data_IF_483306922295
#
_entry.id   IF_483306922295
#
_cell.length_a   1.000
_cell.length_b   1.000
_cell.length_c   1.000
_cell.angle_alpha   90.00
_cell.angle_beta   90.00
_cell.angle_gamma   90.00
#
_symmetry.space_group_name_H-M   'P 1'
#
loop_
_entity.id
_entity.type
_entity.pdbx_description
1 polymer ?
#
# COMPACT_ATOMS: atom_id res chain seq x y z
N UNK A 1 -4.77 -6.67 -13.98
CA UNK A 1 -3.82 -5.50 -14.27
C UNK A 1 -3.11 -5.97 -15.24
N UNK A 2 -2.04 -6.62 -15.44
CA UNK A 2 -1.40 -7.51 -16.40
C UNK A 2 -2.41 -7.48 -17.50
N UNK A 3 -3.59 -8.16 -17.73
CA UNK A 3 -4.15 -8.08 -19.22
C UNK A 3 -4.53 -6.74 -19.61
N UNK A 4 -4.50 -5.79 -18.90
CA UNK A 4 -5.33 -4.43 -19.00
C UNK A 4 -5.86 -3.81 -20.51
N UNK A 5 -4.51 -4.14 -21.34
CA UNK A 5 -5.25 -4.07 -22.93
C UNK A 5 -6.35 -5.23 -23.63
N UNK A 6 -5.89 -6.26 -23.38
CA UNK A 6 -6.48 -7.22 -23.63
C UNK A 6 -8.22 -7.34 -23.11
N UNK A 7 -8.30 -6.67 -22.00
CA UNK A 7 -10.12 -6.22 -21.29
C UNK A 7 -9.98 -5.77 -22.76
N UNK A 8 -9.52 -3.75 -22.44
CA UNK A 8 -9.91 -2.55 -22.38
C UNK A 8 -10.42 -2.53 -24.10
N UNK A 9 -9.08 -3.13 -24.97
CA UNK A 9 -9.81 -3.10 -26.59
C UNK A 9 -10.78 -3.81 -27.28
N UNK A 10 -10.78 -5.16 -26.91
CA UNK A 10 -12.27 -5.39 -26.95
C UNK A 10 -13.83 -5.09 -26.46
N UNK A 11 -13.45 -4.60 -25.31
CA UNK A 11 -14.68 -3.60 -25.05
C UNK A 11 -14.96 -2.51 -25.69
N UNK A 12 -13.35 -1.83 -25.93
CA UNK A 12 -13.78 -0.43 -26.78
C UNK A 12 -14.16 -1.06 -28.04
N UNK A 13 -13.81 -1.91 -28.76
CA UNK A 13 -14.29 -2.02 -30.31
C UNK A 13 -15.43 -2.51 -30.14
N UNK A 14 -16.13 -3.38 -29.50
CA UNK A 14 -17.72 -4.01 -28.79
C UNK A 14 -18.50 -1.95 -28.40
N UNK A 15 -18.15 -1.80 -27.77
CA UNK A 15 -18.69 -0.78 -27.41
C UNK A 15 -18.87 0.62 -28.35
N UNK A 16 -17.90 0.62 -29.79
CA UNK A 16 -18.21 1.43 -30.14
C UNK A 16 -17.14 2.67 -30.10
N UNK A 17 -16.58 2.56 -28.81
CA UNK A 17 -15.76 3.49 -28.58
C UNK A 17 -14.63 3.80 -29.01
N UNK A 18 -13.71 4.71 -28.94
CA UNK A 18 -12.81 5.42 -29.20
C UNK A 18 -11.20 5.62 -28.28
N UNK A 19 -11.89 6.42 -27.00
CA UNK A 19 -12.12 6.30 -25.55
C UNK A 19 -12.65 6.14 -24.62
N UNK A 20 -11.88 5.13 -24.03
CA UNK A 20 -12.30 4.27 -22.88
C UNK A 20 -11.76 5.01 -21.37
N UNK A 21 -12.53 5.47 -20.36
CA UNK A 21 -12.08 5.58 -18.78
C UNK A 21 -11.80 4.12 -18.46
N UNK A 22 -10.61 4.20 -17.59
CA UNK A 22 -9.95 3.23 -17.24
C UNK A 22 -10.15 3.30 -15.55
N UNK A 23 -10.64 3.01 -14.81
CA UNK A 23 -10.27 2.70 -13.48
C UNK A 23 -9.65 1.75 -12.76
N UNK A 24 -7.84 1.93 -12.11
CA UNK A 24 -7.38 1.20 -11.68
C UNK A 24 -6.65 1.49 -10.20
N UNK A 25 -7.41 0.50 -9.29
CA UNK A 25 -7.55 0.42 -7.80
C UNK A 25 -5.83 -0.01 -7.35
N UNK A 26 -5.46 1.29 -6.65
CA UNK A 26 -4.20 0.74 -5.52
C UNK A 26 -4.10 0.00 -4.60
N UNK A 27 -5.52 0.03 -3.80
CA UNK A 27 -5.34 -0.39 -2.42
C UNK A 27 -5.56 -2.08 -2.57
N UNK A 28 -6.38 -2.45 -3.56
CA UNK A 28 -6.93 -3.74 -3.21
C UNK A 28 -5.70 -4.79 -3.79
N UNK A 29 -4.71 -4.52 -4.45
CA UNK A 29 -3.29 -5.04 -5.46
C UNK A 29 -2.76 -5.15 -4.20
N UNK A 30 -2.34 -3.66 -3.75
CA UNK A 30 -1.30 -3.55 -2.14
C UNK A 30 -1.80 -4.93 -1.22
N UNK A 31 -3.00 -5.04 -0.86
CA UNK A 31 -3.64 -6.11 0.12
C UNK A 31 -3.14 -7.49 0.15
N UNK A 32 -2.95 -7.46 -1.40
CA UNK A 32 -3.30 -8.98 -1.75
C UNK A 32 -1.80 -8.99 -1.92
N UNK A 33 -1.14 -8.69 -2.78
CA UNK A 33 0.24 -9.24 -3.42
C UNK A 33 1.26 -8.41 -2.62
N UNK A 34 0.86 -7.06 -1.71
CA UNK A 34 2.12 -6.01 -1.07
C UNK A 34 2.59 -5.03 -1.92
N UNK A 35 3.22 -4.19 -1.15
CA UNK A 35 3.62 -3.30 -1.93
C UNK A 35 4.11 -2.76 -3.28
N UNK A 36 5.53 -3.17 -3.26
CA UNK A 36 6.44 -3.09 -4.80
C UNK A 36 5.57 -3.70 -6.00
N UNK A 37 4.83 -4.84 -6.01
CA UNK A 37 3.89 -5.71 -6.47
C UNK A 37 2.64 -4.85 -7.12
N UNK A 38 1.95 -3.85 -5.91
CA UNK A 38 0.79 -3.50 -6.51
C UNK A 38 1.35 -2.35 -7.72
N UNK A 39 2.36 -1.39 -7.27
CA UNK A 39 2.94 -0.39 -7.99
C UNK A 39 3.40 -1.39 -9.13
N UNK A 40 4.27 -1.97 -9.27
CA UNK A 40 4.69 -2.83 -10.35
C UNK A 40 3.58 -2.67 -11.26
N UNK A 41 2.59 -3.31 -11.16
CA UNK A 41 1.18 -4.01 -11.72
C UNK A 41 0.51 -2.80 -12.06
N UNK A 42 0.47 -1.84 -12.04
CA UNK A 42 -0.22 -0.41 -12.22
C UNK A 42 0.82 0.21 -13.28
N UNK A 43 1.83 0.06 -13.30
CA UNK A 43 2.36 0.74 -13.70
C UNK A 43 2.44 0.08 -15.12
N UNK A 44 2.79 -1.47 -15.45
CA UNK A 44 2.65 -2.17 -16.29
C UNK A 44 1.15 -2.03 -16.98
N UNK A 45 0.15 -2.15 -16.23
CA UNK A 45 -0.93 -1.80 -17.20
C UNK A 45 -1.12 -0.38 -17.33
N UNK A 46 -0.71 1.00 -16.96
CA UNK A 46 -0.55 2.15 -17.79
C UNK A 46 0.19 1.61 -18.75
N UNK A 47 1.67 1.27 -18.77
CA UNK A 47 2.38 1.22 -20.35
C UNK A 47 1.60 0.22 -21.14
N UNK A 48 0.92 -1.08 -20.92
CA UNK A 48 0.03 -1.78 -22.09
C UNK A 48 -0.90 -0.85 -22.18
N UNK A 49 -2.22 0.19 -21.68
CA UNK A 49 -3.03 0.83 -21.94
C UNK A 49 -2.35 1.91 -23.21
N UNK A 50 -1.20 2.48 -22.40
CA UNK A 50 -0.57 3.32 -23.60
C UNK A 50 -0.52 3.27 -25.05
N UNK A 51 -0.25 1.98 -24.84
CA UNK A 51 0.44 0.98 -26.49
C UNK A 51 -1.47 0.82 -27.04
N UNK A 52 -2.31 0.40 -26.76
CA UNK A 52 -3.60 0.92 -27.13
C UNK A 52 -3.56 2.06 -28.13
N UNK A 53 -3.32 2.99 -27.71
CA UNK A 53 -3.62 4.35 -28.83
C UNK A 53 -3.28 3.93 -30.85
N UNK A 54 -1.71 3.29 -30.45
CA UNK A 54 -1.14 2.66 -32.05
C UNK A 54 -2.46 1.74 -32.98
N UNK A 55 -3.57 1.30 -31.69
CA UNK A 55 -4.40 0.79 -32.57
C UNK A 55 -6.36 1.24 -32.27
N UNK A 56 -5.98 2.84 -32.10
CA UNK A 56 -7.11 3.39 -32.44
C UNK A 56 -7.54 3.37 -31.10
N UNK A 57 -7.33 2.80 -29.72
CA UNK A 57 -8.17 3.05 -28.33
C UNK A 57 -7.30 3.99 -27.36
N UNK A 58 -7.65 4.99 -26.99
CA UNK A 58 -7.08 6.21 -26.28
C UNK A 58 -7.95 5.50 -24.89
N UNK A 59 -6.93 5.52 -23.54
CA UNK A 59 -7.09 4.76 -22.60
C UNK A 59 -6.89 6.49 -21.93
N UNK A 60 -7.82 6.57 -20.91
CA UNK A 60 -7.64 7.49 -19.75
C UNK A 60 -7.87 6.97 -18.62
N UNK A 61 -6.80 6.70 -17.89
CA UNK A 61 -6.61 6.12 -16.57
C UNK A 61 -6.80 6.92 -15.18
N UNK A 62 -7.61 6.20 -13.98
CA UNK A 62 -8.19 6.67 -13.12
C UNK A 62 -7.36 5.95 -12.13
N UNK A 63 -6.96 6.74 -11.38
CA UNK A 63 -6.23 5.76 -9.93
C UNK A 63 -6.50 6.20 -8.52
N UNK A 64 -7.33 4.85 -7.92
CA UNK A 64 -8.05 4.93 -7.11
C UNK A 64 -6.88 4.76 -5.71
N UNK A 65 -6.41 5.74 -4.91
CA UNK A 65 -5.02 6.18 -4.18
C UNK A 65 -5.82 6.75 -2.67
N UNK A 66 -5.59 6.44 -1.57
CA UNK A 66 -4.92 7.08 -0.38
C UNK A 66 -3.56 7.50 0.06
N UNK A 67 -3.65 7.89 1.49
CA UNK A 67 -2.99 9.02 1.69
C UNK A 67 -1.32 8.54 2.26
N UNK A 68 -1.33 7.06 2.47
CA UNK A 68 0.03 6.35 2.94
C UNK A 68 0.17 5.98 1.95
N UNK A 69 1.38 5.53 1.45
CA UNK A 69 2.34 4.82 0.40
C UNK A 69 1.46 3.61 0.75
N UNK A 70 1.66 2.45 1.33
CA UNK A 70 1.11 1.84 0.62
C UNK A 70 -0.67 1.55 0.41
N UNK A 71 -1.29 2.48 0.30
CA UNK A 71 -2.83 2.84 -0.62
C UNK A 71 -2.56 3.89 -1.66
N UNK A 72 -1.37 4.46 -2.04
CA UNK A 72 -0.86 4.84 -3.04
C UNK A 72 -0.32 6.35 -2.76
N UNK A 73 0.17 6.54 -1.46
CA UNK A 73 0.90 7.86 -1.10
C UNK A 73 0.38 9.06 -1.31
N UNK A 74 -1.04 9.63 -2.15
CA UNK A 74 -1.41 10.59 -1.85
C UNK A 74 -1.81 12.06 -1.15
N UNK A 75 -0.71 12.28 -0.60
CA UNK A 75 -0.36 13.26 0.07
C UNK A 75 -0.16 14.71 -0.32
N UNK A 76 -0.46 15.57 0.61
CA UNK A 76 0.63 17.17 0.14
C UNK A 76 2.09 17.14 0.16
N UNK A 77 2.85 16.53 0.74
CA UNK A 77 3.74 16.54 1.17
C UNK A 77 4.48 15.53 0.16
N UNK A 78 3.89 14.48 -0.65
CA UNK A 78 4.13 13.86 -2.04
C UNK A 78 3.75 13.96 -3.12
N UNK A 79 2.59 14.80 -3.42
CA UNK A 79 2.67 15.74 -4.61
C UNK A 79 3.16 15.33 -5.91
N UNK A 80 4.51 16.00 -5.34
CA UNK A 80 5.59 15.82 -6.58
C UNK A 80 6.10 14.20 -7.27
N UNK A 81 6.58 13.85 -5.92
CA UNK A 81 6.36 11.82 -6.19
C UNK A 81 5.60 11.59 -6.86
N UNK A 82 4.19 11.78 -6.02
CA UNK A 82 2.81 10.90 -6.88
C UNK A 82 2.81 11.26 -8.48
N UNK A 83 3.06 12.50 -8.66
CA UNK A 83 3.27 12.84 -10.23
C UNK A 83 3.99 12.19 -11.06
N UNK A 84 4.98 12.06 -10.36
CA UNK A 84 6.03 11.28 -11.21
C UNK A 84 6.19 9.71 -11.05
N UNK A 85 5.69 9.00 -10.47
CA UNK A 85 5.08 7.53 -9.73
C UNK A 85 4.21 7.31 -11.14
N UNK A 86 2.60 8.16 -11.01
CA UNK A 86 1.56 7.71 -11.61
C UNK A 86 1.68 8.59 -13.26
N UNK A 87 2.46 9.06 -13.84
CA UNK A 87 2.43 9.76 -15.19
C UNK A 87 1.62 9.22 -16.03
N UNK A 88 0.80 9.91 -16.98
CA UNK A 88 0.30 8.77 -17.88
C UNK A 88 -1.83 8.93 -16.91
N UNK A 89 -1.68 9.22 -15.85
CA UNK A 89 -3.30 8.81 -14.93
C UNK A 89 -3.79 10.77 -15.38
N UNK A 90 -4.79 10.52 -15.81
CA UNK A 90 -6.09 11.60 -15.88
C UNK A 90 -6.86 11.97 -14.75
N UNK A 91 -6.78 10.80 -13.84
CA UNK A 91 -7.84 10.97 -12.95
C UNK A 91 -7.57 10.80 -11.54
N UNK A 92 -6.85 11.05 -10.50
CA UNK A 92 -6.93 10.85 -9.08
C UNK A 92 -8.16 10.57 -7.76
N UNK A 93 -8.17 9.64 -7.09
CA UNK A 93 -9.10 9.76 -5.93
C UNK A 93 -8.39 10.77 -5.58
N UNK A 94 -9.48 11.33 -4.45
CA UNK A 94 -9.45 12.49 -3.64
C UNK A 94 -9.85 11.86 -1.89
N UNK A 95 -9.33 10.81 -1.30
CA UNK A 95 -10.12 10.58 -0.19
C UNK A 95 -10.13 11.37 1.31
N UNK A 96 -11.13 10.22 2.25
CA UNK A 96 -11.11 11.16 3.37
C UNK A 96 -10.05 11.36 3.94
N UNK A 97 -8.99 10.96 3.98
CA UNK A 97 -7.50 11.23 4.29
C UNK A 97 -7.01 12.69 4.21
N UNK A 98 -7.11 12.76 2.81
CA UNK A 98 -6.67 14.48 2.27
C UNK A 98 -7.29 15.07 2.41
N UNK A 99 -8.53 15.37 2.75
CA UNK A 99 -9.67 16.11 2.97
C UNK A 99 -9.97 16.72 4.54
N UNK A 100 -9.79 15.61 5.18
CA UNK A 100 -10.25 16.17 6.90
C UNK A 100 -8.70 16.13 7.73
N UNK A 101 -7.98 14.92 7.27
CA UNK A 101 -6.69 14.99 8.07
C UNK A 101 -5.56 15.86 8.06
N UNK A 102 -5.75 16.92 7.29
CA UNK A 102 -4.78 17.69 6.64
C UNK A 102 -5.41 19.25 6.42
N UNK A 103 -4.26 20.12 6.74
CA UNK A 103 -4.95 21.28 7.11
C UNK A 103 -5.58 21.44 5.39
N UNK A 104 -6.71 22.46 5.47
CA UNK A 104 -7.73 22.76 4.44
C UNK A 104 -7.34 23.52 2.90
N UNK A 105 -5.99 24.62 3.54
CA UNK A 105 -5.65 25.10 2.40
C UNK A 105 -4.45 23.94 2.10
N UNK A 106 -3.87 23.20 2.47
CA UNK A 106 -2.95 22.24 1.50
C UNK A 106 -3.65 21.39 0.71
N UNK A 107 -4.39 20.89 1.87
CA UNK A 107 -5.39 19.70 0.65
C UNK A 107 -6.08 20.40 -0.45
N UNK A 108 -6.61 21.82 -0.56
CA UNK A 108 -7.06 22.62 -1.63
C UNK A 108 -5.77 23.10 -2.82
N UNK A 109 -4.45 23.32 -2.35
CA UNK A 109 -3.06 23.56 -3.18
C UNK A 109 -3.28 22.41 -3.88
N UNK A 110 -3.07 20.86 -3.29
CA UNK A 110 -2.60 19.57 -3.22
C UNK A 110 -3.94 19.50 -4.85
N UNK A 111 -5.01 19.76 -4.48
CA UNK A 111 -6.30 19.30 -5.70
C UNK A 111 -6.31 20.30 -6.69
N UNK A 112 -5.98 21.53 -6.11
CA UNK A 112 -5.63 22.69 -7.83
C UNK A 112 -4.35 22.09 -8.34
N UNK A 113 -3.41 21.78 -7.82
CA UNK A 113 -2.26 21.08 -8.61
C UNK A 113 -2.38 19.77 -9.36
N UNK A 114 -3.06 19.33 -8.74
CA UNK A 114 -3.35 17.62 -9.46
C UNK A 114 -4.56 18.33 -10.70
N UNK A 115 -5.17 19.30 -10.79
CA UNK A 115 -5.74 19.97 -11.98
C UNK A 115 -4.53 20.45 -12.61
N UNK A 116 -4.05 20.86 -12.28
CA UNK A 116 -2.84 21.24 -13.30
C UNK A 116 -1.98 20.66 -13.80
N UNK A 117 -1.99 19.30 -13.57
CA UNK A 117 -0.67 18.42 -13.70
C UNK A 117 -0.79 17.39 -14.16
N UNK A 118 -2.49 17.02 -13.86
CA UNK A 118 -2.30 15.73 -14.77
C UNK A 118 -2.70 15.62 -15.79
N UNK A 119 -2.30 14.80 -16.95
CA UNK A 119 -1.73 13.40 -16.58
C UNK A 119 -0.05 13.06 -15.98
N UNK A 120 0.29 14.39 -15.90
CA UNK A 120 1.74 15.01 -15.51
C UNK A 120 3.03 13.84 -16.72
N UNK A 121 2.59 14.07 -17.99
CA UNK A 121 3.08 13.48 -19.37
C UNK A 121 2.74 11.80 -19.48
N UNK A 122 3.45 11.26 -20.20
CA UNK A 122 3.01 10.17 -20.77
C UNK A 122 3.48 8.57 -19.46
N UNK A 123 3.27 7.58 -19.78
CA UNK A 123 3.55 6.31 -18.83
C UNK A 123 4.62 5.66 -19.40
N UNK A 124 5.43 5.60 -18.58
CA UNK A 124 6.88 4.74 -18.84
C UNK A 124 7.04 3.62 -19.63
N UNK A 125 7.55 3.58 -20.68
CA UNK A 125 7.42 2.04 -21.42
C UNK A 125 8.86 1.51 -20.52
N UNK A 126 8.07 -0.15 -20.52
CA UNK A 126 8.96 -0.90 -19.41
C UNK A 126 9.52 -1.78 -20.39
N UNK A 127 11.27 -1.58 -20.11
CA UNK A 127 11.76 -2.48 -21.50
C UNK A 127 11.84 -3.60 -20.83
N UNK A 128 12.08 -4.21 -19.54
CA UNK A 128 12.00 -5.53 -18.94
C UNK A 128 10.78 -6.31 -18.09
N UNK A 129 9.45 -6.17 -19.02
CA UNK A 129 7.99 -6.55 -18.07
C UNK A 129 8.59 -8.41 -18.10
N UNK A 130 8.82 -8.54 -18.67
CA UNK A 130 9.54 -10.57 -17.91
C UNK A 130 9.89 -10.94 -16.43
N UNK A 131 11.32 -9.95 -17.04
CA UNK A 131 12.09 -9.50 -15.33
C UNK A 131 11.07 -9.31 -14.38
N UNK A 132 10.04 -8.00 -14.54
CA UNK A 132 9.57 -7.63 -13.90
C UNK A 132 8.47 -8.24 -13.22
N UNK A 133 7.72 -9.62 -14.18
CA UNK A 133 7.08 -10.40 -13.87
C UNK A 133 7.63 -11.70 -12.84
N UNK A 134 8.99 -11.81 -12.93
CA UNK A 134 9.81 -13.11 -12.24
C UNK A 134 9.76 -12.28 -10.85
N UNK A 135 10.12 -10.57 -10.85
CA UNK A 135 10.43 -10.16 -9.50
C UNK A 135 9.19 -9.97 -8.93
N UNK A 136 7.71 -9.88 -9.46
CA UNK A 136 6.74 -9.95 -8.60
C UNK A 136 6.44 -11.29 -8.03
N UNK A 137 6.61 -11.99 -8.43
CA UNK A 137 6.05 -13.26 -8.33
C UNK A 137 7.09 -13.81 -6.98
N UNK A 138 8.30 -13.60 -7.06
CA UNK A 138 9.14 -13.84 -5.85
C UNK A 138 8.36 -12.89 -4.28
N UNK A 139 8.44 -11.68 -4.37
CA UNK A 139 7.97 -10.48 -4.03
C UNK A 139 6.39 -10.59 -3.39
N UNK A 140 5.53 -11.35 -4.17
CA UNK A 140 4.26 -11.77 -3.97
C UNK A 140 4.08 -12.90 -3.01
N UNK A 141 4.72 -14.02 -3.55
CA UNK A 141 4.68 -15.34 -2.79
C UNK A 141 5.34 -14.65 -1.00
N UNK A 142 5.95 -14.41 -1.12
CA UNK A 142 7.05 -13.86 0.32
C UNK A 142 5.63 -13.00 1.42
N UNK A 143 5.07 -12.20 1.02
CA UNK A 143 3.87 -11.48 1.59
C UNK A 143 2.72 -12.00 1.61
N UNK A 144 2.39 -12.93 0.64
CA UNK A 144 1.26 -14.14 0.56
C UNK A 144 1.58 -14.81 2.25
N UNK A 145 2.55 -15.23 2.16
CA UNK A 145 2.65 -16.34 2.93
C UNK A 145 3.06 -15.77 4.68
N UNK A 146 3.33 -14.27 4.88
CA UNK A 146 3.25 -13.46 6.02
C UNK A 146 1.81 -13.33 6.33
N UNK A 147 1.23 -12.23 5.63
CA UNK A 147 -0.03 -12.18 5.90
C UNK A 147 -1.09 -13.23 6.02
N UNK A 148 -0.57 -14.49 5.15
CA UNK A 148 -1.49 -15.97 5.44
C UNK A 148 -1.48 -15.92 7.24
N UNK A 149 -0.34 -15.56 7.71
CA UNK A 149 -0.02 -15.96 9.34
C UNK A 149 -0.65 -15.18 9.94
N UNK A 150 -0.47 -14.00 9.58
CA UNK A 150 -0.67 -12.73 10.80
C UNK A 150 -1.74 -12.38 10.38
N UNK A 151 -3.04 -13.13 9.60
CA UNK A 151 -4.27 -12.79 9.49
C UNK A 151 -5.10 -13.10 10.41
N UNK A 152 -5.12 -14.08 11.71
CA UNK A 152 -5.81 -13.79 13.29
C UNK A 152 -4.81 -12.22 13.88
N UNK A 153 -3.78 -12.07 14.29
CA UNK A 153 -3.50 -10.73 14.54
C UNK A 153 -4.18 -9.75 14.25
N UNK A 154 -3.61 -9.59 12.72
CA UNK A 154 -4.56 -8.51 11.75
C UNK A 154 -6.19 -8.34 12.23
N UNK A 155 -6.65 -9.17 12.27
CA UNK A 155 -8.05 -9.79 12.35
C UNK A 155 -8.33 -9.07 13.86
N UNK A 156 -7.87 -9.52 14.72
CA UNK A 156 -8.25 -9.10 16.48
C UNK A 156 -7.50 -7.30 16.35
N UNK A 157 -6.51 -6.48 15.77
CA UNK A 157 -6.38 -5.34 15.59
C UNK A 157 -7.28 -4.94 14.76
N UNK A 158 -7.74 -5.54 14.27
CA UNK A 158 -8.48 -4.59 13.08
C UNK A 158 -10.45 -4.07 13.29
N UNK A 159 -10.69 -4.89 14.68
CA UNK A 159 -11.82 -4.63 15.50
C UNK A 159 -11.67 -3.36 16.44
N UNK A 160 -10.45 -2.59 16.33
CA UNK A 160 -10.32 -1.31 17.59
C UNK A 160 -10.26 -0.03 16.39
N UNK A 161 -10.45 -0.41 15.10
CA UNK A 161 -10.41 0.37 13.61
C UNK A 161 -11.52 0.69 13.75
N UNK A 162 -12.11 2.12 13.89
CA UNK A 162 -13.71 2.63 13.59
C UNK A 162 -13.83 2.93 12.17
N UNK A 163 -15.37 2.80 12.28
CA UNK A 163 -16.13 2.31 11.04
C UNK A 163 -16.48 3.89 11.16
N UNK A 164 -15.87 5.03 10.14
CA UNK A 164 -16.02 6.18 9.92
C UNK A 164 -17.01 6.43 8.58
N UNK A 165 -17.85 5.21 8.16
CA UNK A 165 -18.83 5.38 7.09
C UNK A 165 -20.10 4.32 6.85
N UNK A 166 -20.91 4.15 7.30
CA UNK A 166 -21.74 3.04 7.07
C UNK A 166 -21.46 2.76 5.73
N UNK A 167 -21.56 1.26 5.85
CA UNK A 167 -20.88 0.70 4.51
C UNK A 167 -21.78 -0.61 4.26
N UNK A 168 -22.33 -0.96 3.12
CA UNK A 168 -23.01 -2.03 2.65
C UNK A 168 -21.99 -3.20 2.48
N UNK A 169 -22.00 -4.06 3.32
CA UNK A 169 -21.15 -5.48 2.60
C UNK A 169 -20.76 -5.36 0.95
N UNK A 170 -19.72 -5.51 0.60
CA UNK A 170 -19.92 -6.05 -0.54
C UNK A 170 -19.34 -7.67 -0.81
N UNK A 171 -20.53 -8.37 -0.39
CA UNK A 171 -20.51 -10.08 -0.33
C UNK A 171 -21.44 -10.23 -1.62
N UNK A 172 -20.92 -11.43 -2.07
CA UNK A 172 -21.35 -11.87 -3.65
C UNK A 172 -20.45 -11.63 -4.83
N UNK A 173 -21.23 -12.27 -6.25
CA UNK A 173 -20.01 -11.98 -7.37
C UNK A 173 -19.22 -11.15 -8.07
N UNK A 174 -19.76 -9.59 -7.55
CA UNK A 174 -19.10 -8.21 -7.45
C UNK A 174 -18.20 -7.41 -5.80
N UNK A 175 -17.88 -8.46 -5.06
CA UNK A 175 -17.41 -8.65 -4.14
C UNK A 175 -15.59 -8.45 -4.06
N UNK A 176 -14.43 -7.57 -3.81
CA UNK A 176 -13.40 -7.96 -4.02
C UNK A 176 -13.10 -8.81 -3.38
N UNK A 177 -12.12 -10.06 -4.33
CA UNK A 177 -11.28 -11.25 -3.38
C UNK A 177 -10.34 -10.64 -2.42
N UNK A 178 -10.56 -10.75 -0.97
CA UNK A 178 -9.81 -10.40 -0.29
C UNK A 178 -9.18 -12.14 0.54
N UNK A 179 -9.57 -12.97 -0.42
CA UNK A 179 -9.23 -14.37 -0.40
C UNK A 179 -7.13 -14.49 -0.35
N UNK A 180 -6.15 -14.22 0.45
CA UNK A 180 -5.17 -14.64 0.23
C UNK A 180 -4.82 -16.21 1.07
N UNK A 181 -4.24 -16.90 0.24
CA UNK A 181 -3.78 -18.67 0.51
C UNK A 181 -5.13 -18.96 1.16
N UNK A 182 -6.32 -18.17 1.35
CA UNK A 182 -7.36 -19.25 2.37
C UNK A 182 -7.81 -18.60 3.46
N UNK A 183 -7.18 -17.40 3.67
CA UNK A 183 -7.66 -16.82 4.68
C UNK A 183 -8.70 -15.53 4.00
N UNK A 184 -9.36 -14.99 5.05
CA UNK A 184 -9.84 -13.58 4.55
C UNK A 184 -9.47 -12.25 5.31
N UNK A 185 -8.57 -11.89 4.75
CA UNK A 185 -8.14 -10.57 5.36
C UNK A 185 -9.18 -9.34 5.16
N UNK A 186 -9.38 -8.21 6.39
CA UNK A 186 -9.99 -6.92 6.61
C UNK A 186 -9.76 -6.30 5.06
N UNK A 187 -10.54 -5.24 4.78
CA UNK A 187 -10.40 -4.37 3.98
C UNK A 187 -9.58 -3.53 4.02
N UNK A 188 -8.88 -3.12 3.16
CA UNK A 188 -7.27 -2.36 2.74
C UNK A 188 -7.14 -1.40 4.54
N UNK A 189 -8.36 -0.57 4.46
CA UNK A 189 -8.37 0.40 5.43
C UNK A 189 -8.15 -0.17 6.74
N UNK A 190 -8.83 -0.83 7.45
CA UNK A 190 -8.45 -1.98 8.70
C UNK A 190 -7.08 -2.38 8.11
N UNK A 191 -7.17 -2.89 7.38
CA UNK A 191 -5.47 -3.95 7.46
C UNK A 191 -4.92 -3.00 7.92
N UNK A 192 -4.63 -1.92 6.74
CA UNK A 192 -3.34 -0.96 7.05
C UNK A 192 -3.25 -0.28 8.31
N UNK A 193 -4.60 -0.10 9.05
CA UNK A 193 -4.74 0.87 10.22
C UNK A 193 -4.24 -0.62 11.47
N UNK A 194 -4.23 -1.40 11.13
CA UNK A 194 -3.79 -2.53 12.48
C UNK A 194 -2.43 -3.27 11.97
N UNK A 195 -1.87 -2.73 10.71
CA UNK A 195 -0.14 -3.12 10.63
C UNK A 195 0.70 -2.07 11.09
N UNK A 196 0.09 -0.64 10.96
CA UNK A 196 0.86 0.46 11.62
C UNK A 196 0.75 0.63 13.28
N UNK A 197 -0.56 -0.25 13.69
CA UNK A 197 -1.09 0.14 14.85
C UNK A 197 -0.38 -1.32 15.65
N UNK A 198 0.61 -2.30 15.22
CA UNK A 198 1.28 -3.42 15.16
C UNK A 198 3.00 -2.44 15.59
N UNK A 199 3.21 -1.37 14.72
CA UNK A 199 4.12 -1.26 14.58
C UNK A 199 4.83 -1.76 13.49
N UNK A 200 4.39 -2.56 12.60
CA UNK A 200 4.72 -3.10 11.57
C UNK A 200 4.17 -2.46 9.83
N UNK A 201 4.61 -1.79 9.79
CA UNK A 201 3.59 -0.87 8.56
C UNK A 201 3.85 -1.67 6.95
N UNK A 202 2.52 -2.46 6.48
CA UNK A 202 2.34 -2.90 5.62
C UNK A 202 3.49 -2.80 3.64
N UNK A 203 4.17 -1.79 4.04
CA UNK A 203 4.92 -1.41 2.84
C UNK A 203 5.97 -2.19 3.27
N UNK A 204 6.62 -2.77 4.08
CA UNK A 204 7.53 -3.54 4.93
C UNK A 204 7.40 -4.89 4.41
N UNK A 205 6.54 -4.99 4.47
CA UNK A 205 6.37 -6.98 4.15
C UNK A 205 6.64 -7.40 3.08
N UNK A 206 7.33 -8.89 3.25
CA UNK A 206 7.92 -9.99 1.90
C UNK A 206 8.99 -9.30 1.27
N UNK A 207 9.49 -8.22 1.84
CA UNK A 207 10.94 -7.56 1.55
C UNK A 207 11.82 -8.45 1.49
N UNK A 208 11.92 -9.22 2.09
CA UNK A 208 13.17 -10.77 2.47
C UNK A 208 14.07 -10.71 1.04
N UNK A 209 12.93 -11.00 0.10
CA UNK A 209 13.30 -11.45 -1.45
C UNK A 209 13.74 -10.63 -2.29
N UNK A 210 13.79 -9.11 -1.57
CA UNK A 210 14.60 -8.06 -2.49
C UNK A 210 15.52 -8.59 -2.87
N UNK A 211 16.59 -9.27 -1.56
CA UNK A 211 17.87 -10.36 -1.31
C UNK A 211 18.06 -11.27 -2.86
N UNK A 212 16.83 -11.68 -3.45
CA UNK A 212 17.17 -12.94 -4.29
C UNK A 212 16.38 -12.44 -5.34
N UNK A 213 16.37 -11.04 -6.08
CA UNK A 213 16.24 -10.99 -7.36
C UNK A 213 17.60 -10.66 -8.29
N UNK A 214 17.74 -11.09 -9.20
CA UNK A 214 18.66 -10.80 -9.91
C UNK A 214 18.50 -9.61 -10.63
N UNK A 215 19.70 -9.15 -11.01
CA UNK A 215 20.12 -7.97 -11.44
C UNK A 215 19.13 -7.10 -12.64
N UNK A 216 18.64 -7.84 -13.74
CA UNK A 216 17.18 -7.94 -14.54
C UNK A 216 16.41 -8.00 -13.80
N UNK A 217 16.02 -8.42 -12.82
CA UNK A 217 14.65 -8.20 -12.21
C UNK A 217 15.00 -7.02 -11.24
N UNK A 218 15.73 -7.01 -10.48
CA UNK A 218 15.85 -5.74 -9.99
C UNK A 218 15.80 -4.13 -10.82
N UNK A 219 16.14 -4.67 -11.75
CA UNK A 219 16.78 -3.26 -13.12
C UNK A 219 14.83 -2.76 -13.47
N UNK A 220 14.63 -3.78 -13.57
CA UNK A 220 12.94 -3.39 -14.24
C UNK A 220 12.23 -3.46 -12.93
N UNK A 221 12.42 -3.78 -11.94
CA UNK A 221 11.49 -3.05 -10.90
C UNK A 221 11.97 -1.30 -10.51
N UNK A 222 13.30 -1.26 -10.51
CA UNK A 222 13.44 0.35 -10.23
C UNK A 222 12.91 1.48 -11.21
N UNK A 223 12.82 0.74 -12.71
CA UNK A 223 12.04 1.08 -13.87
C UNK A 223 10.67 1.15 -13.19
N UNK A 224 10.50 0.01 -12.99
CA UNK A 224 8.86 0.29 -12.82
C UNK A 224 8.25 1.42 -11.32
N UNK A 225 9.68 0.84 -10.34
CA UNK A 225 8.63 2.09 -9.11
C UNK A 225 9.86 2.69 -8.91
N UNK A 226 9.54 4.22 -9.12
CA UNK A 226 10.86 4.93 -8.88
C UNK A 226 11.09 5.95 -7.67
N UNK A 227 9.47 5.53 -7.05
CA UNK A 227 9.82 6.06 -5.27
C UNK A 227 9.58 4.86 -4.54
N UNK A 228 10.45 3.18 -4.78
CA UNK A 228 10.13 2.57 -3.68
C UNK A 228 10.93 2.84 -2.72
N UNK A 229 12.01 3.12 -2.61
CA UNK A 229 12.66 3.79 -1.97
C UNK A 229 12.14 4.91 -0.58
N UNK A 230 11.54 5.93 -1.76
CA UNK A 230 11.35 7.09 -0.57
C UNK A 230 9.98 6.89 0.11
N UNK A 231 9.17 5.27 -0.46
CA UNK A 231 7.77 4.72 -0.03
C UNK A 231 8.18 4.15 1.56
N UNK A 232 9.39 3.03 1.16
CA UNK A 232 9.74 2.03 2.21
C UNK A 232 10.40 3.37 3.73
N UNK A 233 10.54 4.66 3.06
CA UNK A 233 11.37 5.53 4.16
C UNK A 233 10.79 5.98 4.61
N UNK A 234 9.82 6.28 4.12
CA UNK A 234 8.59 7.09 4.77
C UNK A 234 7.82 6.16 6.13
N UNK A 235 7.64 4.56 5.28
CA UNK A 235 6.97 3.83 6.17
C UNK A 235 7.33 2.97 7.37
N UNK A 236 9.33 3.41 7.13
CA UNK A 236 10.30 2.90 8.33
C UNK A 236 10.36 3.58 9.27
N UNK A 237 9.58 4.84 9.17
CA UNK A 237 10.05 6.01 10.51
C UNK A 237 8.36 5.22 11.46
N UNK A 238 7.68 4.30 10.98
CA UNK A 238 6.80 4.02 11.38
C UNK A 238 7.13 2.60 12.13
N UNK A 239 7.85 2.42 11.96
CA UNK A 239 8.64 0.80 12.64
C UNK A 239 8.80 0.90 14.06
N UNK A 240 8.18 0.08 14.88
CA UNK A 240 8.30 0.10 16.09
C UNK A 240 9.22 -1.53 16.35
N UNK A 241 10.40 -1.36 16.71
CA UNK A 241 11.12 -2.83 16.99
C UNK A 241 10.57 -3.05 18.23
N UNK A 242 10.14 -2.21 19.35
CA UNK A 242 9.61 -2.57 20.56
C UNK A 242 8.54 -3.30 20.73
N UNK A 243 7.56 -2.98 19.41
CA UNK A 243 5.96 -3.32 19.70
C UNK A 243 6.51 -5.28 19.04
N UNK A 244 7.01 -5.28 18.28
CA UNK A 244 7.85 -6.88 17.97
C UNK A 244 8.50 -7.29 18.61
N UNK A 245 9.14 -6.91 19.67
CA UNK A 245 10.01 -7.71 20.83
C UNK A 245 9.24 -8.23 21.60
N UNK A 246 7.90 -7.03 22.29
CA UNK A 246 6.79 -7.35 22.92
C UNK A 246 5.75 -8.38 22.71
N UNK A 247 5.24 -8.71 21.10
CA UNK A 247 4.65 -9.32 20.40
C UNK A 247 5.31 -10.92 20.40
N UNK A 248 6.46 -11.00 20.12
CA UNK A 248 7.02 -12.18 20.65
C UNK A 248 6.98 -12.80 21.53
N UNK A 249 7.48 -11.67 22.65
CA UNK A 249 8.11 -12.62 24.40
C UNK A 249 6.87 -12.77 24.82
N UNK A 250 5.35 -12.32 24.47
CA UNK A 250 4.00 -12.87 24.97
C UNK A 250 3.23 -14.00 24.92
N UNK A 251 3.04 -15.16 25.33
CA UNK A 251 2.69 -16.14 25.40
C UNK A 251 1.49 -16.33 24.35
N UNK A 252 0.54 -15.37 24.27
CA UNK A 252 -0.63 -14.96 23.88
C UNK A 252 -0.16 -14.90 22.22
N UNK A 253 0.88 -14.64 21.92
CA UNK A 253 1.26 -14.61 20.50
C UNK A 253 2.24 -15.72 20.30
N UNK A 254 2.41 -16.57 20.65
CA UNK A 254 3.13 -17.67 20.53
C UNK A 254 2.91 -18.58 19.63
N UNK A 255 1.67 -18.16 18.41
CA UNK A 255 1.70 -18.56 17.07
C UNK A 255 1.97 -17.94 16.23
N UNK A 256 1.80 -16.50 16.65
CA UNK A 256 2.64 -15.70 15.51
C UNK A 256 4.31 -15.37 15.43
N UNK A 257 4.89 -16.21 16.25
CA UNK A 257 6.30 -15.76 16.42
C UNK A 257 7.20 -16.33 14.75
N UNK A 258 6.48 -17.14 14.33
CA UNK A 258 7.43 -17.49 13.02
C UNK A 258 7.08 -16.30 11.91
N UNK A 259 5.69 -15.93 11.96
CA UNK A 259 5.46 -14.48 11.00
C UNK A 259 6.10 -13.60 11.26
N UNK A 260 6.18 -13.41 12.71
CA UNK A 260 6.86 -12.14 13.37
C UNK A 260 8.64 -12.09 13.09
N UNK A 261 9.12 -13.05 12.79
CA UNK A 261 10.60 -13.09 12.95
C UNK A 261 10.55 -13.21 11.32
N UNK A 262 9.95 -13.78 10.36
CA UNK A 262 9.78 -13.25 8.95
C UNK A 262 9.43 -11.48 8.35
N UNK A 263 9.07 -10.71 9.34
CA UNK A 263 8.69 -9.52 9.04
C UNK A 263 9.97 -8.84 9.95
N UNK A 264 10.79 -8.95 11.05
CA UNK A 264 11.76 -9.07 10.88
C UNK A 264 13.34 -8.81 9.93
N UNK A 265 13.22 -9.96 9.40
CA UNK A 265 13.83 -10.42 8.11
C UNK A 265 13.79 -9.31 7.02
N UNK A 266 12.17 -8.97 6.59
CA UNK A 266 12.16 -8.02 5.86
C UNK A 266 12.69 -7.03 6.08
N UNK A 267 12.65 -6.44 7.25
CA UNK A 267 12.95 -5.24 7.58
C UNK A 267 14.40 -5.19 7.94
N UNK A 268 15.16 -5.84 8.07
CA UNK A 268 17.10 -6.26 7.76
C UNK A 268 17.18 -6.17 6.51
N UNK A 269 16.39 -6.53 5.72
CA UNK A 269 16.91 -6.68 4.08
C UNK A 269 16.30 -5.52 3.58
N UNK A 270 15.78 -4.63 3.84
CA UNK A 270 15.18 -3.11 3.62
C UNK A 270 16.51 -2.34 4.16
N UNK A 271 17.08 -2.70 5.19
CA UNK A 271 18.25 -1.96 6.07
C UNK A 271 19.42 -1.99 5.05
N UNK A 272 19.68 -3.62 4.85
CA UNK A 272 21.14 -3.61 4.11
C UNK A 272 20.92 -3.29 2.42
N UNK A 273 19.92 -3.80 2.13
CA UNK A 273 19.97 -3.42 0.35
C UNK A 273 19.86 -1.97 0.37
N UNK A 274 19.10 -1.47 0.73
CA UNK A 274 18.01 -0.16 0.42
C UNK A 274 18.81 0.65 1.39
N UNK A 275 19.46 0.78 2.44
CA UNK A 275 19.90 1.92 3.32
C UNK A 275 18.63 2.49 3.94
N UNK A 276 17.79 1.84 4.37
CA UNK A 276 16.86 2.60 4.94
C UNK A 276 16.80 2.27 6.50
N UNK A 277 17.05 3.72 6.99
CA UNK A 277 17.24 3.54 9.03
C UNK A 277 15.60 3.22 9.15
N UNK A 278 15.45 2.73 10.03
CA UNK A 278 14.07 2.12 10.63
C UNK A 278 13.96 2.91 12.11
N UNK A 279 12.47 2.98 12.14
CA UNK A 279 12.10 4.01 13.76
C UNK A 279 12.11 5.68 13.54
N UNK A 280 11.40 5.89 14.19
CA UNK A 280 11.19 7.27 14.35
C UNK A 280 12.36 8.34 14.01
N UNK A 281 12.31 9.40 12.97
CA UNK A 281 13.33 10.42 13.31
C UNK A 281 13.10 12.02 13.60
N UNK A 282 11.52 12.00 14.15
CA UNK A 282 11.40 13.07 14.40
C UNK A 282 10.16 13.22 15.74
N UNK A 283 9.83 14.48 16.91
CA UNK A 283 9.21 13.92 17.96
C UNK A 283 7.87 13.75 17.54
N UNK A 284 7.75 13.81 16.31
CA UNK A 284 6.27 13.26 16.36
C UNK A 284 5.88 11.89 15.38
N UNK A 285 6.70 11.36 15.54
CA UNK A 285 7.09 9.66 14.85
C UNK A 285 7.17 9.23 16.35
N UNK A 286 8.02 9.76 17.12
CA UNK A 286 8.31 8.91 18.19
C UNK A 286 7.01 9.29 19.20
N UNK A 287 6.10 10.44 19.09
CA UNK A 287 4.71 10.15 20.02
C UNK A 287 4.06 9.37 18.84
N UNK A 288 3.71 8.76 17.66
CA UNK A 288 3.32 7.97 17.31
C UNK A 288 4.14 6.52 17.69
N UNK A 289 5.14 6.21 17.70
CA UNK A 289 5.49 4.89 18.48
C UNK A 289 4.81 5.04 19.85
N UNK A 290 5.14 5.72 20.89
CA UNK A 290 4.62 5.48 22.22
C UNK A 290 2.92 5.60 21.77
N UNK A 291 2.08 5.95 21.04
CA UNK A 291 0.98 5.93 20.71
C UNK A 291 0.35 4.18 21.04
N UNK A 292 1.39 3.89 19.46
CA UNK A 292 1.33 1.93 19.33
C UNK A 292 1.49 1.14 20.62
N UNK A 293 3.16 1.48 20.79
CA UNK A 293 3.11 0.75 22.24
C UNK A 293 2.46 0.64 23.32
N UNK A 294 1.47 2.27 23.66
CA UNK A 294 0.67 2.33 24.46
C UNK A 294 -0.95 1.22 23.91
N UNK A 295 -0.91 1.32 22.52
CA UNK A 295 -1.80 0.16 21.80
C UNK A 295 -1.92 -1.15 22.46
N UNK A 296 -0.54 -1.89 22.15
CA UNK A 296 -0.41 -2.96 21.99
C UNK A 296 -0.51 -3.57 23.58
N UNK A 297 -0.07 -2.65 24.89
CA UNK A 297 0.05 -2.51 25.80
C UNK A 297 -1.46 -2.88 27.08
N UNK A 298 -2.45 -1.76 26.68
CA UNK A 298 -4.08 -2.05 26.56
C UNK A 298 -4.69 -2.98 25.65
N UNK A 299 -3.72 -3.47 24.49
CA UNK A 299 -4.79 -4.47 24.24
C UNK A 299 -4.37 -5.76 24.77
N UNK A 300 -3.11 -6.38 25.21
CA UNK A 300 -2.82 -7.30 25.95
C UNK A 300 -3.34 -6.97 27.56
N UNK A 301 -3.39 -6.23 28.20
CA UNK A 301 -4.05 -5.85 29.51
C UNK A 301 -6.11 -6.19 29.13
N UNK A 302 -6.45 -6.12 28.26
CA UNK A 302 -7.91 -6.14 27.65
C UNK A 302 -8.41 -4.60 27.62
N UNK A 303 -7.58 -3.95 27.79
CA UNK A 303 -8.37 -2.76 28.03
C UNK A 303 -8.84 -1.72 26.68
N UNK A 304 -10.15 -2.35 25.99
CA UNK A 304 -10.78 -2.00 25.24
C UNK A 304 -10.80 -0.80 24.82
N UNK A 305 -10.91 0.39 25.60
CA UNK A 305 -11.58 2.06 25.67
C UNK A 305 -9.80 2.59 25.32
N UNK A 306 -8.90 1.98 26.10
CA UNK A 306 -7.50 2.44 26.20
C UNK A 306 -6.78 2.16 24.53
N UNK A 307 -7.16 0.69 24.69
CA UNK A 307 -7.16 0.61 22.55
C UNK A 307 -7.39 1.19 21.89
N UNK A 308 -8.70 1.32 21.96
CA UNK A 308 -9.56 2.32 20.97
C UNK A 308 -8.77 3.93 21.18
N UNK A 309 -8.48 4.16 21.87
CA UNK A 309 -8.20 6.07 22.18
C UNK A 309 -6.60 5.59 21.56
N UNK A 310 -5.36 4.85 22.48
CA UNK A 310 -4.10 5.10 21.43
C UNK A 310 -4.46 4.75 20.13
N UNK A 311 -5.02 3.83 19.39
CA UNK A 311 -5.56 3.93 17.77
C UNK A 311 -5.22 4.80 17.31
N UNK A 312 -6.20 5.63 17.77
CA UNK A 312 -6.70 7.28 17.08
C UNK A 312 -6.01 8.00 17.23
N UNK A 313 -5.42 7.53 18.21
CA UNK A 313 -3.97 8.93 18.70
C UNK A 313 -3.28 8.75 17.14
N UNK A 314 -2.64 7.43 17.47
CA UNK A 314 -1.50 7.37 16.58
C UNK A 314 -2.12 7.14 14.86
N UNK A 315 -3.06 7.27 14.65
CA UNK A 315 -4.03 7.36 13.51
C UNK A 315 -3.84 8.76 13.18
N UNK A 316 -4.01 9.54 14.14
CA UNK A 316 -4.16 11.61 14.28
C UNK A 316 -3.19 11.82 13.66
N UNK A 317 -1.70 11.35 13.84
CA UNK A 317 -0.33 11.79 13.77
C UNK A 317 0.11 11.29 12.49
N UNK A 318 0.12 10.19 12.26
CA UNK A 318 0.27 9.59 10.61
C UNK A 318 -1.01 10.21 9.63
N UNK A 319 -1.95 11.09 9.94
CA UNK A 319 -2.85 11.40 9.21
C UNK A 319 -3.69 10.70 8.36
N UNK A 320 -3.90 9.33 9.00
CA UNK A 320 -4.67 8.26 8.20
C UNK A 320 -5.53 7.39 8.75
N UNK A 321 -6.19 6.57 8.98
CA UNK A 321 -6.01 5.30 9.44
C UNK A 321 -5.65 4.19 8.71
N UNK A 322 -5.84 4.32 7.67
CA UNK A 322 -5.30 3.26 6.62
C UNK A 322 -5.14 4.21 5.11
#
# INVERSE_FOLDING_TARGET
LMAADSIVEPYAKHAGRRGVRVFIARSDPALNYGLPCAVALVKLALSRLRRLSERGVEAYPIIGVGSLPFRGGLAPHRLAAFLEEYRGVYTATVQSALKYDWPGEEARRTVEELKRRLPSGEPAELGGEEALVRAISKLRAAYEEEVEGLAGLVDRVAMYVPARRARRLHIGLFGYSRGVRGVTLPRAIPFTCAMYSLGAPPELLGLRKLAELGEEEWRALEEAYVNLRLDLEEAARYVSLRNLELLRGLEEFKGDRGELSLVEEDLRTVEDQLGVRLGPKSPAERRHENAVNSFLLALVEGDDEAARRHLLEAARIRRSLG
#
